data_IF_103456390798
#
_entry.id   IF_103456390798
#
_cell.length_a   1.000
_cell.length_b   1.000
_cell.length_c   1.000
_cell.angle_alpha   90.00
_cell.angle_beta   90.00
_cell.angle_gamma   90.00
#
_symmetry.space_group_name_H-M   'P 1'
#
loop_
_entity.id
_entity.type
_entity.pdbx_description
1 polymer ?
#
# COMPACT_ATOMS: atom_id res chain seq x y z
N UNK A 1 -21.63 -16.77 -4.91
CA UNK A 1 -19.81 -17.33 -4.81
C UNK A 1 -20.28 -17.80 -3.45
N UNK A 2 -18.96 -18.85 -3.46
CA UNK A 2 -18.88 -19.99 -1.95
C UNK A 2 -18.37 -19.46 -1.20
N UNK A 3 -18.23 -19.48 0.06
CA UNK A 3 -17.06 -19.06 1.20
C UNK A 3 -15.35 -19.06 0.39
N UNK A 4 -15.28 -20.46 0.41
CA UNK A 4 -13.78 -20.61 -0.38
C UNK A 4 -13.42 -19.84 -1.73
N UNK A 5 -14.76 -19.48 -2.46
CA UNK A 5 -14.54 -19.38 -3.65
C UNK A 5 -14.22 -17.76 -3.68
N UNK A 6 -14.59 -16.77 -2.60
CA UNK A 6 -14.61 -15.74 -1.86
C UNK A 6 -13.11 -15.60 -1.16
N UNK A 7 -12.72 -16.28 -0.77
CA UNK A 7 -11.58 -16.56 0.30
C UNK A 7 -10.41 -16.63 -0.91
N UNK A 8 -10.37 -17.62 -2.15
CA UNK A 8 -9.15 -17.78 -2.83
C UNK A 8 -9.67 -16.60 -3.26
N UNK A 9 -10.54 -16.07 -3.80
CA UNK A 9 -10.39 -14.67 -5.22
C UNK A 9 -9.48 -13.26 -4.16
N UNK A 10 -9.83 -13.41 -3.08
CA UNK A 10 -9.63 -12.36 -2.13
C UNK A 10 -8.36 -12.35 -2.49
N UNK A 11 -7.71 -13.38 -1.74
CA UNK A 11 -5.94 -14.08 -1.56
C UNK A 11 -5.06 -13.42 -3.06
N UNK A 12 -5.46 -14.24 -4.04
CA UNK A 12 -5.09 -13.94 -5.21
C UNK A 12 -5.07 -12.40 -5.74
N UNK A 13 -6.33 -11.77 -5.64
CA UNK A 13 -6.37 -10.42 -6.24
C UNK A 13 -5.59 -9.77 -5.51
N UNK A 14 -5.24 -9.34 -4.20
CA UNK A 14 -3.84 -8.49 -3.88
C UNK A 14 -2.99 -9.24 -3.80
N UNK A 15 -2.78 -10.79 -4.14
CA UNK A 15 -1.23 -11.45 -4.39
C UNK A 15 -1.05 -10.76 -5.71
N UNK A 16 -1.31 -10.99 -6.57
CA UNK A 16 -1.21 -10.95 -8.48
C UNK A 16 -1.31 -9.76 -8.33
N UNK A 17 -2.19 -8.53 -7.82
CA UNK A 17 -2.16 -7.51 -8.48
C UNK A 17 -1.26 -6.50 -7.77
N UNK A 18 -1.12 -7.00 -6.90
CA UNK A 18 0.44 -6.27 -6.15
C UNK A 18 1.50 -6.71 -7.30
N UNK A 19 1.61 -7.71 -6.86
CA UNK A 19 2.73 -8.11 -8.00
C UNK A 19 2.68 -7.66 -9.54
N UNK A 20 1.87 -7.61 -10.09
CA UNK A 20 1.41 -6.96 -11.56
C UNK A 20 2.04 -5.85 -11.54
N UNK A 21 1.12 -4.75 -10.71
CA UNK A 21 1.28 -3.34 -10.58
C UNK A 21 3.06 -3.07 -10.10
N UNK A 22 4.19 -3.65 -9.64
CA UNK A 22 5.12 -3.58 -8.94
C UNK A 22 6.18 -3.88 -10.01
N UNK A 23 5.82 -5.12 -10.71
CA UNK A 23 6.62 -5.42 -12.05
C UNK A 23 6.29 -4.31 -13.32
N UNK A 24 5.05 -4.01 -13.25
CA UNK A 24 5.08 -2.89 -14.43
C UNK A 24 5.71 -1.36 -14.02
N UNK A 25 5.80 -1.23 -12.83
CA UNK A 25 6.78 -0.12 -12.45
C UNK A 25 8.12 -0.04 -12.93
N UNK A 26 8.20 -1.50 -12.53
CA UNK A 26 9.69 -1.71 -12.82
C UNK A 26 10.07 -1.74 -14.37
N UNK A 27 9.34 -2.29 -15.24
CA UNK A 27 9.79 -2.57 -16.25
C UNK A 27 9.29 -1.42 -17.15
N UNK A 28 8.28 -0.52 -16.70
CA UNK A 28 8.11 1.04 -17.33
C UNK A 28 9.22 2.10 -17.31
N UNK A 29 9.99 2.16 -16.08
CA UNK A 29 10.65 3.20 -15.12
C UNK A 29 12.02 2.54 -14.86
N UNK A 30 12.29 1.31 -14.75
CA UNK A 30 13.46 1.09 -14.04
C UNK A 30 14.02 0.28 -14.85
N UNK A 31 14.30 -0.40 -16.06
CA UNK A 31 14.79 -0.97 -17.31
C UNK A 31 15.43 -0.32 -18.29
N UNK A 32 14.43 0.70 -18.75
CA UNK A 32 14.64 1.44 -19.61
C UNK A 32 15.29 2.85 -19.01
N UNK A 33 16.54 3.65 -20.55
CA UNK A 33 16.63 4.94 -20.05
C UNK A 33 15.67 5.63 -18.93
N UNK A 34 15.70 5.48 -17.98
CA UNK A 34 14.79 5.74 -16.98
C UNK A 34 15.01 6.55 -16.18
N UNK A 35 15.09 8.33 -16.14
CA UNK A 35 14.80 8.96 -15.59
C UNK A 35 13.38 9.52 -15.77
N UNK A 36 12.56 9.06 -16.77
CA UNK A 36 11.27 9.58 -17.38
C UNK A 36 10.27 9.73 -15.41
N UNK A 37 9.91 10.20 -15.05
CA UNK A 37 8.46 10.46 -14.14
C UNK A 37 9.41 9.86 -12.83
N UNK A 38 10.93 10.28 -12.26
CA UNK A 38 11.18 9.66 -10.99
C UNK A 38 10.85 11.03 -10.00
N UNK A 39 10.89 11.09 -9.32
CA UNK A 39 11.06 11.70 -8.15
C UNK A 39 12.39 12.50 -7.48
N UNK A 40 12.65 11.38 -7.41
CA UNK A 40 14.27 11.43 -7.29
C UNK A 40 15.05 10.54 -8.56
N UNK A 41 15.29 11.33 -9.50
CA UNK A 41 16.17 10.50 -10.58
C UNK A 41 17.72 10.34 -10.23
N UNK A 42 18.24 11.05 -9.45
CA UNK A 42 20.09 11.35 -9.11
C UNK A 42 19.74 9.61 -8.15
N UNK A 43 18.68 9.61 -7.84
CA UNK A 43 19.11 8.29 -6.84
C UNK A 43 18.52 6.84 -7.16
N UNK A 44 18.12 7.65 -8.15
CA UNK A 44 17.57 5.78 -9.44
C UNK A 44 18.41 5.03 -9.09
N UNK A 45 17.90 3.70 -9.17
CA UNK A 45 18.96 2.51 -9.34
C UNK A 45 18.68 1.81 -10.61
N UNK A 46 19.12 1.33 -11.53
CA UNK A 46 19.13 0.49 -12.75
C UNK A 46 18.98 -0.60 -12.02
N UNK A 47 18.46 -2.04 -12.80
CA UNK A 47 17.90 -2.96 -13.02
C UNK A 47 18.91 -3.99 -13.91
N UNK A 48 19.47 -5.23 -13.64
CA UNK A 48 19.38 -5.83 -14.74
C UNK A 48 18.58 -6.33 -14.84
N UNK A 49 17.44 -6.75 -14.07
CA UNK A 49 16.06 -7.44 -15.19
C UNK A 49 15.06 -7.22 -13.51
N UNK A 50 14.29 -7.12 -14.13
CA UNK A 50 13.00 -7.10 -13.93
C UNK A 50 12.25 -8.12 -12.45
N UNK A 51 12.67 -9.08 -12.91
CA UNK A 51 12.28 -10.28 -11.83
C UNK A 51 13.17 -9.98 -10.33
N UNK A 52 14.81 -9.90 -10.67
CA UNK A 52 15.30 -9.07 -9.42
C UNK A 52 14.59 -7.87 -8.33
N UNK A 53 14.01 -7.61 -8.75
CA UNK A 53 13.35 -6.49 -7.85
C UNK A 53 12.06 -7.03 -6.60
N UNK A 54 11.53 -8.25 -7.19
CA UNK A 54 10.49 -8.92 -6.22
C UNK A 54 11.17 -9.64 -5.22
N UNK A 55 11.12 -8.92 -3.57
CA UNK A 55 11.61 -10.07 -2.55
C UNK A 55 11.17 -11.33 -2.54
N UNK A 56 9.94 -11.60 -2.89
CA UNK A 56 10.37 -13.40 -3.21
C UNK A 56 10.94 -14.19 -3.90
N UNK A 57 11.07 -13.96 -4.75
CA UNK A 57 12.07 -14.11 -6.03
C UNK A 57 13.21 -14.52 -5.32
N UNK A 58 14.03 -13.28 -4.60
CA UNK A 58 15.23 -13.05 -4.51
C UNK A 58 15.33 -13.91 -2.95
N UNK A 59 13.99 -13.85 -1.68
CA UNK A 59 14.23 -15.28 -0.85
C UNK A 59 14.34 -16.65 -1.06
N UNK A 60 13.41 -16.86 -2.22
CA UNK A 60 13.41 -17.98 -2.72
C UNK A 60 14.56 -18.94 -3.43
N UNK A 61 15.32 -17.47 -4.14
CA UNK A 61 16.63 -18.16 -5.09
C UNK A 61 17.82 -17.81 -4.42
N UNK A 62 17.66 -17.52 -3.76
CA UNK A 62 19.15 -16.93 -2.74
C UNK A 62 20.18 -15.92 -3.58
N UNK A 63 19.09 -15.07 -4.50
CA UNK A 63 19.46 -13.89 -5.86
C UNK A 63 20.59 -13.03 -4.85
N UNK A 64 21.71 -13.15 -6.13
CA UNK A 64 22.61 -11.92 -5.88
C UNK A 64 22.27 -10.45 -6.32
N UNK A 65 22.77 -9.77 -5.38
CA UNK A 65 22.25 -7.91 -5.53
C UNK A 65 22.98 -7.91 -6.85
N UNK A 66 21.84 -7.54 -8.03
CA UNK A 66 22.02 -6.89 -9.37
C UNK A 66 21.75 -5.48 -9.17
N UNK A 67 21.10 -5.23 -8.19
CA UNK A 67 21.08 -3.36 -8.04
C UNK A 67 21.99 -2.39 -7.48
N UNK A 68 22.82 -1.87 -7.77
CA UNK A 68 23.65 -0.73 -7.40
C UNK A 68 23.10 -0.56 -5.56
N UNK A 69 21.86 -0.45 -5.89
CA UNK A 69 20.82 0.01 -4.62
C UNK A 69 21.13 -0.35 -2.98
N UNK A 70 21.52 0.06 -1.96
CA UNK A 70 21.90 -0.52 -0.53
C UNK A 70 20.73 -1.30 -0.44
N UNK A 71 20.85 -2.45 0.40
CA UNK A 71 19.33 -3.21 0.70
C UNK A 71 19.67 -3.35 2.45
N UNK A 72 18.09 -3.75 3.71
CA UNK A 72 18.30 -3.54 4.99
C UNK A 72 17.96 -4.96 4.37
N UNK A 73 19.01 -5.81 5.58
CA UNK A 73 19.29 -7.18 5.52
C UNK A 73 18.24 -7.96 5.69
N UNK A 74 17.18 -7.48 6.21
CA UNK A 74 15.31 -8.45 6.36
C UNK A 74 14.53 -7.86 5.47
N UNK A 75 14.76 -6.97 4.33
CA UNK A 75 13.75 -6.56 3.51
C UNK A 75 13.20 -7.50 2.75
N UNK A 76 13.61 -8.69 2.40
CA UNK A 76 13.24 -9.61 0.84
C UNK A 76 12.36 -10.53 2.32
N UNK A 77 12.87 -10.96 3.43
CA UNK A 77 12.22 -11.20 4.43
C UNK A 77 10.48 -10.78 4.58
N UNK A 78 10.88 -9.44 4.90
CA UNK A 78 9.90 -8.39 5.70
C UNK A 78 8.40 -8.26 4.25
N UNK A 79 9.18 -7.81 3.20
CA UNK A 79 8.00 -7.40 2.04
C UNK A 79 7.77 -8.72 1.40
N UNK A 80 8.07 -9.86 1.91
CA UNK A 80 7.44 -11.31 1.79
C UNK A 80 6.38 -11.87 2.63
N UNK A 81 6.93 -11.53 4.00
CA UNK A 81 5.75 -11.93 4.83
C UNK A 81 4.36 -11.23 4.62
N UNK A 82 5.24 -10.15 4.32
CA UNK A 82 3.90 -8.94 4.60
C UNK A 82 2.90 -8.96 3.53
N UNK A 83 3.47 -9.45 2.39
CA UNK A 83 2.53 -9.65 1.11
C UNK A 83 1.47 -10.82 1.17
N UNK A 84 2.19 -11.86 1.65
CA UNK A 84 1.38 -12.96 1.96
C UNK A 84 0.07 -12.88 2.90
N UNK A 85 0.71 -12.15 4.54
CA UNK A 85 0.05 -11.93 5.36
C UNK A 85 -1.28 -11.26 4.67
N UNK A 86 -1.12 -9.91 4.25
CA UNK A 86 -2.09 -8.94 3.69
C UNK A 86 -2.94 -9.74 2.29
N UNK A 87 -2.47 -10.87 1.90
CA UNK A 87 -3.66 -11.80 0.72
C UNK A 87 -3.98 -12.85 1.66
N UNK A 88 -4.03 -12.92 2.97
CA UNK A 88 -4.43 -13.66 3.82
C UNK A 88 -5.59 -13.22 4.71
N UNK A 89 -5.50 -11.45 4.80
CA UNK A 89 -6.15 -10.63 5.31
C UNK A 89 -7.69 -11.17 4.52
N UNK A 90 -6.98 -10.56 3.29
CA UNK A 90 -8.20 -10.33 1.86
C UNK A 90 -8.95 -11.32 1.43
N UNK A 91 -8.48 -12.63 1.82
CA UNK A 91 -8.75 -14.12 2.15
C UNK A 91 -9.95 -14.49 3.62
N UNK A 92 -9.51 -14.23 4.34
CA UNK A 92 -10.25 -13.82 5.39
C UNK A 92 -11.53 -13.30 5.32
N UNK A 93 -11.13 -11.75 4.83
CA UNK A 93 -12.58 -10.87 4.36
C UNK A 93 -13.40 -10.94 3.44
N UNK A 94 -12.94 -11.46 2.12
CA UNK A 94 -13.23 -12.28 1.14
C UNK A 94 -14.63 -13.35 2.01
N UNK A 95 -14.40 -14.36 2.61
CA UNK A 95 -14.66 -14.92 2.89
C UNK A 95 -15.73 -14.78 4.10
N UNK A 96 -15.74 -13.81 5.11
CA UNK A 96 -16.53 -13.20 5.85
C UNK A 96 -17.37 -12.11 4.92
N UNK A 97 -17.13 -11.58 4.33
CA UNK A 97 -18.21 -11.13 3.17
C UNK A 97 -19.42 -11.96 2.56
N UNK A 98 -18.72 -12.98 2.00
CA UNK A 98 -19.39 -14.35 1.37
C UNK A 98 -20.26 -15.10 2.25
N UNK A 99 -19.97 -14.58 3.92
CA UNK A 99 -21.09 -15.61 4.56
C UNK A 99 -21.91 -14.31 5.51
N UNK A 100 -21.92 -13.55 4.98
CA UNK A 100 -22.87 -12.25 5.88
C UNK A 100 -22.53 -12.05 6.89
N UNK A 101 -21.19 -11.76 7.32
CA UNK A 101 -20.51 -11.28 8.45
C UNK A 101 -20.14 -9.96 8.78
N UNK A 102 -20.17 -8.97 7.46
CA UNK A 102 -20.21 -8.06 7.22
C UNK A 102 -21.32 -7.22 7.13
N UNK A 103 -20.59 -5.35 7.72
CA UNK A 103 -21.60 -4.67 6.65
C UNK A 103 -21.62 -4.46 4.93
N UNK A 104 -21.00 -5.13 4.20
CA UNK A 104 -20.48 -5.49 2.84
C UNK A 104 -22.10 -5.96 2.06
N UNK A 105 -22.89 -5.39 1.22
CA UNK A 105 -24.11 -5.92 0.64
C UNK A 105 -23.76 -6.19 -0.55
N UNK A 106 -24.00 -7.26 -1.50
CA UNK A 106 -23.95 -7.58 -2.54
C UNK A 106 -25.31 -7.11 -3.49
N UNK A 107 -26.38 -7.47 -2.99
CA UNK A 107 -27.57 -7.41 -4.00
C UNK A 107 -28.31 -6.36 -3.29
N UNK A 108 -29.30 -5.64 -4.57
CA UNK A 108 -30.83 -4.94 -3.96
C UNK A 108 -31.22 -4.18 -2.98
N UNK A 109 -29.98 -3.51 -2.59
CA UNK A 109 -30.00 -2.52 -1.75
C UNK A 109 -29.89 -1.41 -2.00
N UNK A 110 -30.46 0.26 -1.52
CA UNK A 110 -30.21 1.42 -1.77
C UNK A 110 -28.53 1.67 -1.57
N UNK A 111 -27.51 1.12 -1.12
CA UNK A 111 -26.40 1.53 -1.33
C UNK A 111 -25.70 1.04 -2.58
N UNK A 112 -26.51 0.04 -3.67
CA UNK A 112 -25.98 -0.08 -4.57
C UNK A 112 -26.21 0.74 -5.73
N UNK A 113 -26.68 2.02 -5.45
CA UNK A 113 -27.39 2.94 -6.25
C UNK A 113 -25.82 3.65 -6.67
N UNK A 114 -25.82 4.41 -7.58
CA UNK A 114 -24.31 5.18 -7.31
C UNK A 114 -23.94 6.00 -6.57
N UNK A 115 -25.17 7.02 -6.12
CA UNK A 115 -25.38 7.51 -4.91
C UNK A 115 -24.47 6.80 -3.36
N UNK A 116 -25.32 5.82 -3.53
CA UNK A 116 -24.85 4.74 -2.48
C UNK A 116 -23.02 4.79 -2.48
N UNK A 117 -22.88 3.99 -3.89
CA UNK A 117 -21.69 3.46 -3.97
C UNK A 117 -20.87 5.18 -3.51
N UNK A 118 -20.96 5.82 -4.29
CA UNK A 118 -20.03 7.31 -3.57
C UNK A 118 -19.94 7.48 -2.22
N UNK A 119 -21.15 7.20 -1.91
CA UNK A 119 -20.74 7.86 -0.04
C UNK A 119 -20.07 7.12 0.53
N UNK A 120 -20.65 5.48 0.46
CA UNK A 120 -20.02 4.64 1.21
C UNK A 120 -18.30 4.56 0.72
N UNK A 121 -17.89 4.86 -0.61
CA UNK A 121 -16.68 4.93 -0.90
C UNK A 121 -15.76 6.17 0.07
N UNK A 122 -16.71 7.46 -0.27
CA UNK A 122 -15.81 8.41 0.17
C UNK A 122 -15.60 8.30 1.93
N UNK A 123 -16.62 7.45 2.60
CA UNK A 123 -16.88 7.44 3.97
C UNK A 123 -15.45 5.77 4.37
N UNK A 124 -15.33 5.14 3.87
CA UNK A 124 -14.22 4.26 3.84
C UNK A 124 -12.76 5.25 3.63
N UNK A 125 -12.79 5.75 2.61
CA UNK A 125 -11.81 6.74 2.36
C UNK A 125 -11.24 7.59 3.23
N UNK A 126 -12.12 8.13 4.28
CA UNK A 126 -11.89 9.39 5.12
C UNK A 126 -11.96 8.45 6.65
N UNK A 127 -12.14 7.06 6.32
CA UNK A 127 -12.11 6.16 7.40
C UNK A 127 -10.43 5.88 7.84
N UNK A 128 -10.26 5.42 6.67
CA UNK A 128 -8.54 5.15 6.25
C UNK A 128 -7.77 6.34 6.72
N UNK A 129 -7.87 7.18 6.27
CA UNK A 129 -6.82 8.48 5.85
C UNK A 129 -7.23 9.25 7.64
N UNK A 130 -8.05 8.64 7.99
CA UNK A 130 -7.63 9.43 9.97
C UNK A 130 -7.14 8.45 10.61
N UNK A 131 -7.45 7.22 10.37
CA UNK A 131 -7.11 6.09 10.97
C UNK A 131 -5.81 5.72 10.85
N UNK A 132 -5.10 6.05 9.24
CA UNK A 132 -3.47 5.69 8.80
C UNK A 132 -3.03 6.83 9.26
N UNK A 133 -3.58 7.99 9.20
CA UNK A 133 -2.54 9.30 9.49
C UNK A 133 -2.43 8.92 11.05
N UNK A 134 -3.28 8.63 11.66
CA UNK A 134 -2.77 8.72 13.55
C UNK A 134 -1.92 7.34 13.52
N UNK A 135 -1.89 6.28 13.22
CA UNK A 135 -1.42 5.10 13.33
C UNK A 135 0.00 5.26 12.41
N UNK A 136 0.44 6.10 11.55
CA UNK A 136 1.63 6.31 10.86
C UNK A 136 2.32 7.54 12.40
N UNK A 137 1.53 8.49 12.75
CA UNK A 137 1.71 9.26 13.60
C UNK A 137 2.82 8.19 15.19
N UNK A 138 1.87 7.74 15.86
CA UNK A 138 2.32 6.33 16.40
C UNK A 138 3.91 6.10 15.80
N UNK A 139 3.87 5.51 14.69
CA UNK A 139 4.95 4.56 14.44
C UNK A 139 6.38 5.98 14.09
N UNK A 140 5.81 6.98 14.14
CA UNK A 140 6.92 8.02 14.39
C UNK A 140 7.25 8.36 15.62
N UNK A 141 6.82 7.86 16.69
CA UNK A 141 6.99 8.29 18.22
C UNK A 141 8.39 7.36 18.70
N UNK A 142 9.73 8.38 19.17
CA UNK A 142 10.94 7.57 19.32
C UNK A 142 11.19 6.14 19.64
N UNK A 143 10.41 5.89 20.51
CA UNK A 143 10.57 4.42 20.76
C UNK A 143 10.07 3.36 19.99
N UNK A 144 8.82 4.00 19.26
CA UNK A 144 8.19 2.39 18.29
C UNK A 144 9.40 3.04 16.98
N UNK A 145 9.27 4.12 16.45
CA UNK A 145 10.04 4.44 15.41
C UNK A 145 11.45 3.63 15.48
N UNK A 146 12.38 3.41 16.46
CA UNK A 146 13.71 2.35 16.38
C UNK A 146 13.39 1.18 16.73
N UNK A 147 11.96 0.88 17.07
CA UNK A 147 11.94 -0.76 16.81
C UNK A 147 10.93 -1.52 15.98
N UNK A 148 10.91 -0.40 15.25
CA UNK A 148 9.06 -1.22 13.85
C UNK A 148 9.53 -0.44 12.38
N UNK A 149 9.62 1.25 12.81
CA UNK A 149 9.42 2.08 11.51
C UNK A 149 10.47 2.33 10.93
N UNK A 150 11.82 2.23 11.25
CA UNK A 150 13.06 2.73 11.08
C UNK A 150 13.23 2.05 10.06
N UNK A 151 12.95 0.47 9.63
CA UNK A 151 13.18 -0.35 8.57
C UNK A 151 12.54 0.35 7.29
N UNK A 152 11.33 1.20 7.49
CA UNK A 152 10.86 1.67 6.04
C UNK A 152 11.84 2.74 6.04
N UNK A 153 11.67 3.33 6.82
CA UNK A 153 12.47 4.90 6.30
C UNK A 153 14.13 4.39 5.67
N UNK A 154 14.24 3.26 5.98
CA UNK A 154 15.81 2.51 5.33
C UNK A 154 15.95 3.19 4.04
N UNK A 155 15.10 3.21 3.31
CA UNK A 155 15.04 3.64 1.99
C UNK A 155 14.27 5.36 1.63
N UNK A 156 15.45 6.20 2.10
CA UNK A 156 14.83 7.77 1.37
C UNK A 156 14.54 7.86 0.66
N UNK A 157 14.41 7.18 -0.24
CA UNK A 157 13.66 7.33 -1.88
C UNK A 157 13.51 5.77 -2.35
N UNK A 158 12.33 5.77 -2.09
CA UNK A 158 11.54 3.91 -2.49
C UNK A 158 11.60 3.89 -3.98
N UNK A 159 11.87 2.55 -4.07
CA UNK A 159 11.27 2.24 -5.44
C UNK A 159 10.08 0.92 -5.17
N UNK A 160 9.48 0.45 -6.18
CA UNK A 160 8.62 -0.53 -6.24
C UNK A 160 8.74 -1.55 -5.65
N UNK A 161 8.20 -2.07 -4.68
CA UNK A 161 8.89 -3.30 -4.01
C UNK A 161 8.57 -3.15 -2.61
N UNK A 162 9.29 -1.83 -2.20
CA UNK A 162 9.80 -1.01 -0.58
C UNK A 162 8.56 -0.62 0.10
N UNK A 163 7.27 -0.79 -0.70
CA UNK A 163 5.83 -0.34 0.33
C UNK A 163 5.68 -1.49 1.84
N UNK A 164 6.13 -2.41 1.24
CA UNK A 164 5.82 -3.63 1.93
C UNK A 164 7.64 -4.56 2.83
N UNK A 165 8.20 -2.99 2.78
CA UNK A 165 9.48 -3.22 3.87
C UNK A 165 9.19 -3.15 4.77
N UNK A 166 8.30 -3.18 5.88
CA UNK A 166 7.88 -2.31 7.19
C UNK A 166 8.27 -4.28 8.18
N UNK A 167 8.46 -3.36 9.33
CA UNK A 167 8.29 -4.60 10.12
C UNK A 167 6.53 -4.90 10.08
N UNK A 168 6.39 -6.98 10.45
CA UNK A 168 5.13 -7.17 10.22
C UNK A 168 4.79 -6.73 11.11
N UNK A 169 4.79 -6.05 12.64
CA UNK A 169 3.79 -6.36 13.88
C UNK A 169 3.34 -4.72 13.26
N UNK A 170 4.05 -3.60 12.30
CA UNK A 170 3.17 -2.64 11.92
C UNK A 170 2.32 -3.02 10.98
N UNK A 171 3.27 -3.79 9.90
CA UNK A 171 2.07 -3.70 8.59
C UNK A 171 0.57 -4.85 9.28
N UNK A 172 0.79 -5.30 10.10
CA UNK A 172 -0.36 -5.94 11.05
C UNK A 172 -1.40 -4.45 11.25
N UNK A 173 -0.82 -3.83 12.11
CA UNK A 173 -1.55 -2.99 12.18
C UNK A 173 -2.46 -1.71 10.99
N UNK A 174 -1.74 -1.86 10.10
CA UNK A 174 -2.13 -1.40 8.64
C UNK A 174 -3.35 -1.57 8.05
N UNK A 175 -3.18 -3.55 8.14
CA UNK A 175 -4.44 -4.50 7.50
C UNK A 175 -5.25 -4.46 8.76
N UNK A 176 -5.42 -4.19 9.43
CA UNK A 176 -6.38 -4.17 10.80
C UNK A 176 -7.16 -2.79 9.78
N UNK A 177 -6.38 -1.47 10.19
CA UNK A 177 -7.31 -0.30 9.33
C UNK A 177 -7.85 -0.27 8.14
N UNK A 178 -6.69 -1.08 7.36
CA UNK A 178 -7.48 -1.20 5.55
C UNK A 178 -8.90 -1.98 5.92
N UNK A 179 -8.57 -3.41 6.33
CA UNK A 179 -10.00 -3.73 6.15
C UNK A 179 -10.89 -3.63 7.18
N UNK A 180 -10.94 -2.71 8.28
CA UNK A 180 -12.07 -2.77 9.43
C UNK A 180 -12.96 -1.92 8.48
N UNK A 181 -12.52 -1.64 7.22
CA UNK A 181 -13.95 -0.55 6.88
C UNK A 181 -15.07 -1.34 5.97
N UNK A 182 -14.92 -2.93 6.37
CA UNK A 182 -16.08 -3.82 5.97
C UNK A 182 -16.98 -4.22 7.57
N UNK A 183 -16.40 -3.42 8.66
CA UNK A 183 -17.15 -3.65 9.72
C UNK A 183 -17.67 -2.33 9.98
N UNK A 184 -17.03 -1.37 9.84
CA UNK A 184 -17.22 -0.12 10.10
C UNK A 184 -18.67 0.50 9.46
N UNK A 185 -18.20 0.69 7.87
CA UNK A 185 -18.91 1.31 7.02
C UNK A 185 -20.04 1.01 6.47
N UNK A 186 -21.34 0.93 6.67
CA UNK A 186 -22.01 0.01 5.21
C UNK A 186 -21.90 0.86 4.06
N UNK A 187 -21.38 -0.84 2.91
CA UNK A 187 -21.34 -0.31 1.62
C UNK A 187 -21.34 -1.25 0.64
N UNK A 188 -21.85 -0.53 -0.50
CA UNK A 188 -21.79 -2.03 -1.62
C UNK A 188 -20.86 -2.75 -1.73
N UNK A 189 -20.36 -4.19 -2.56
CA UNK A 189 -19.56 -4.63 -2.71
C UNK A 189 -18.68 -3.74 -3.39
N UNK A 190 -18.91 -2.97 -4.49
CA UNK A 190 -19.00 -2.52 -5.82
C UNK A 190 -17.92 -0.81 -5.21
N UNK A 191 -18.21 -0.39 -3.97
CA UNK A 191 -17.45 0.66 -2.94
C UNK A 191 -16.41 -0.10 -1.95
N UNK A 192 -16.57 -1.37 -1.41
CA UNK A 192 -15.41 -1.43 -1.48
C UNK A 192 -13.96 -2.09 -2.56
N UNK A 193 -14.87 -2.27 -3.10
CA UNK A 193 -14.02 -2.64 -4.68
C UNK A 193 -13.08 -1.23 -4.78
N UNK A 194 -13.53 -0.56 -5.03
CA UNK A 194 -12.75 0.72 -5.84
C UNK A 194 -12.34 1.17 -4.76
N UNK A 195 -12.15 1.03 -3.10
CA UNK A 195 -11.59 1.54 -2.21
C UNK A 195 -10.57 0.54 -2.37
N UNK A 196 -10.43 -0.60 -2.48
CA UNK A 196 -9.54 -1.05 -2.30
C UNK A 196 -8.38 -1.34 -3.33
N UNK A 197 -9.23 -1.25 -4.69
CA UNK A 197 -8.36 -0.19 -6.18
C UNK A 197 -7.74 0.87 -5.55
N UNK A 198 -7.96 1.76 -4.67
CA UNK A 198 -7.49 2.83 -4.53
C UNK A 198 -6.21 2.77 -4.14
N UNK A 199 -6.58 2.20 -2.44
CA UNK A 199 -5.74 2.01 -1.51
C UNK A 199 -4.22 1.10 -1.77
N UNK A 200 -4.58 -0.02 -2.85
CA UNK A 200 -3.36 -0.76 -3.05
C UNK A 200 -2.95 0.07 -4.12
N UNK A 201 -3.46 0.94 -4.92
CA UNK A 201 -1.80 1.75 -6.03
C UNK A 201 -1.65 3.02 -5.53
N UNK A 202 -2.47 3.45 -4.38
CA UNK A 202 -1.59 4.59 -3.64
C UNK A 202 -0.71 4.22 -3.03
N UNK A 203 -0.44 3.14 -2.28
CA UNK A 203 0.45 2.17 -1.93
C UNK A 203 1.49 1.97 -2.47
N UNK A 204 1.25 1.23 -3.73
CA UNK A 204 2.28 1.26 -4.22
C UNK A 204 3.26 2.40 -5.15
N UNK A 205 2.66 3.08 -5.43
CA UNK A 205 2.47 3.98 -6.28
C UNK A 205 3.18 5.05 -5.07
N UNK A 206 3.41 5.55 -3.98
CA UNK A 206 3.64 6.47 -3.59
C UNK A 206 5.28 5.63 -2.71
N UNK A 207 5.29 4.30 -3.16
CA UNK A 207 6.85 4.14 -2.33
C UNK A 207 7.27 3.18 -3.94
N UNK A 208 7.37 4.05 -5.10
CA UNK A 208 7.65 3.80 -6.62
C UNK A 208 8.54 4.33 -7.03
N UNK A 209 8.93 5.76 -6.17
CA UNK A 209 9.89 6.58 -6.68
C UNK A 209 9.20 7.45 -8.19
N UNK A 210 7.96 6.77 -8.76
CA UNK A 210 7.49 7.48 -9.79
C UNK A 210 6.07 8.40 -9.75
N UNK A 211 6.31 9.60 -9.95
CA UNK A 211 4.70 10.77 -9.99
C UNK A 211 4.34 10.30 -11.45
N UNK A 212 3.41 9.88 -11.37
CA UNK A 212 2.33 9.65 -12.45
C UNK A 212 1.61 11.05 -12.89
N UNK A 213 1.70 11.94 -12.58
CA UNK A 213 0.82 13.31 -12.00
C UNK A 213 -0.43 13.48 -12.10
N UNK A 214 -1.01 12.73 -11.05
CA UNK A 214 -2.38 12.41 -10.81
C UNK A 214 -2.97 14.04 -10.90
N UNK A 215 -4.54 14.44 -10.90
CA UNK A 215 -4.74 15.93 -10.52
C UNK A 215 -5.24 14.75 -8.67
N UNK A 216 -4.35 15.99 -8.17
CA UNK A 216 -4.66 16.21 -6.35
C UNK A 216 -4.14 14.53 -5.50
N UNK A 217 -3.43 14.02 -6.40
CA UNK A 217 -2.62 12.99 -6.00
C UNK A 217 -1.15 13.09 -6.50
N UNK A 218 -0.18 13.51 -5.16
CA UNK A 218 1.29 13.25 -5.72
C UNK A 218 2.50 12.35 -4.75
N UNK A 219 2.92 11.37 -5.16
CA UNK A 219 3.91 10.62 -4.75
C UNK A 219 4.67 11.45 -3.91
N UNK A 220 5.19 13.07 -4.93
CA UNK A 220 6.19 13.72 -4.12
C UNK A 220 5.74 13.77 -2.68
N UNK A 221 4.61 14.02 -2.31
CA UNK A 221 4.45 13.93 -0.75
C UNK A 221 4.65 13.07 0.24
N UNK A 222 4.52 12.06 -0.20
CA UNK A 222 5.01 10.83 0.84
C UNK A 222 6.73 10.28 0.12
N UNK A 223 7.64 10.49 -0.75
CA UNK A 223 8.90 10.39 -0.59
C UNK A 223 9.40 11.96 -0.20
N UNK A 224 8.96 12.83 0.14
CA UNK A 224 9.50 14.01 0.98
C UNK A 224 8.61 13.68 2.64
N UNK A 225 8.30 12.47 2.53
CA UNK A 225 7.79 12.08 4.08
C UNK A 225 9.25 11.25 4.72
N UNK A 226 9.45 10.26 3.55
CA UNK A 226 10.87 9.17 3.51
C UNK A 226 12.17 10.31 3.65
N UNK A 227 12.27 11.09 3.15
CA UNK A 227 13.52 12.05 3.46
C UNK A 227 13.37 12.71 4.74
N UNK A 228 12.54 13.14 4.93
CA UNK A 228 12.46 14.44 6.44
C UNK A 228 12.02 13.72 7.68
N UNK A 229 11.20 12.64 7.51
CA UNK A 229 10.28 12.15 8.46
C UNK A 229 9.55 12.63 9.13
N UNK A 230 9.71 13.96 9.35
CA UNK A 230 8.52 14.54 10.12
C UNK A 230 7.62 15.52 9.58
N UNK A 231 7.00 15.20 8.36
CA UNK A 231 6.00 15.96 7.98
C UNK A 231 5.06 14.65 6.50
N UNK A 232 4.08 15.34 5.88
CA UNK A 232 3.17 14.52 5.45
C UNK A 232 2.84 13.22 5.37
N UNK A 233 2.66 12.88 6.87
CA UNK A 233 2.00 11.32 7.42
C UNK A 233 0.48 10.64 6.56
N UNK A 234 0.18 11.62 5.77
CA UNK A 234 -1.04 11.48 5.44
C UNK A 234 -1.63 10.43 3.84
N UNK A 235 -2.15 9.41 3.91
CA UNK A 235 -2.32 8.42 3.08
C UNK A 235 -3.86 8.24 2.46
N UNK A 236 -4.40 8.24 1.45
CA UNK A 236 -3.84 8.38 0.36
C UNK A 236 -3.88 10.23 0.00
N UNK A 237 -4.16 10.58 1.35
CA UNK A 237 -4.19 12.67 0.52
C UNK A 237 -4.04 13.17 1.81
N UNK A 238 -3.12 14.29 1.60
CA UNK A 238 -2.67 14.94 2.68
C UNK A 238 -3.59 16.19 3.33
N UNK A 239 -4.94 15.83 3.51
CA UNK A 239 -5.50 16.99 4.21
C UNK A 239 -5.70 16.68 5.69
N UNK A 240 -5.40 15.68 6.08
CA UNK A 240 -5.15 15.43 7.62
C UNK A 240 -3.67 16.16 7.95
N UNK A 241 -2.43 16.00 6.83
CA UNK A 241 -1.41 16.59 7.41
C UNK A 241 -1.79 18.43 7.34
N UNK A 242 -2.69 18.90 6.36
CA UNK A 242 -3.14 19.95 6.31
C UNK A 242 -3.80 20.80 7.67
N UNK A 243 -4.66 19.80 8.00
CA UNK A 243 -5.17 19.50 9.54
C UNK A 243 -4.44 20.23 10.68
N UNK A 244 -3.68 19.61 10.30
CA UNK A 244 -2.56 19.38 11.88
C UNK A 244 -1.45 20.49 11.43
N UNK A 245 -0.82 20.62 10.35
CA UNK A 245 0.09 21.65 10.46
C UNK A 245 1.35 21.14 10.15
N UNK A 246 1.07 19.46 9.39
CA UNK A 246 2.45 18.49 9.04
C UNK A 246 2.64 18.33 7.51
N UNK A 247 1.76 19.44 7.13
CA UNK A 247 2.02 19.03 5.33
C UNK A 247 3.59 20.21 5.52
N UNK A 248 4.20 19.47 4.33
CA UNK A 248 5.32 20.39 3.80
C UNK A 248 4.96 20.39 2.20
N UNK A 249 5.33 20.69 1.50
CA UNK A 249 5.49 20.60 -0.17
C UNK A 249 6.95 20.15 -0.92
#
# INVERSE_FOLDING_TARGET
MTVLSASACGFLSIFLGYHAMSFGLVWLHYTADAARGKVQPSKAAAAASVVEWCPLWRLLTGGRRSTSRARHPRQDLYASVNILVSSLFAAVVGGCISAGRTRVVCDGNPLASAGGVARSFALSVLWQSVAEYYWHRVMHLPRVYRAMHKIHHFHKSPAPFDDLCIHPAEAFGYYVILYSTVLVVPQHLTAFLLYMALMGTCGVLDHSGVDLCVPGYAVLHHDKHHELFECNFGFPFVFMDLLHGTFSR
#
